data_IF_957133747140
#
_entry.id   IF_957133747140
#
_cell.length_a   1.000
_cell.length_b   1.000
_cell.length_c   1.000
_cell.angle_alpha   90.00
_cell.angle_beta   90.00
_cell.angle_gamma   90.00
#
_symmetry.space_group_name_H-M   'P 1'
#
loop_
_entity.id
_entity.type
_entity.pdbx_description
1 polymer ?
#
# COMPACT_ATOMS: atom_id res chain seq x y z
N UNK A 1 -20.04 2.12 -8.81
CA UNK A 1 -19.08 1.97 -7.92
C UNK A 1 -17.69 1.86 -8.11
N UNK A 2 -16.71 2.55 -7.96
CA UNK A 2 -15.29 2.37 -7.83
C UNK A 2 -14.39 1.75 -7.00
N UNK A 3 -15.43 1.18 -5.69
CA UNK A 3 -14.78 0.06 -4.69
C UNK A 3 -15.73 -0.56 -4.26
N UNK A 4 -15.15 -1.97 -4.20
CA UNK A 4 -16.17 -2.90 -3.62
C UNK A 4 -15.53 -2.96 -1.78
N UNK A 5 -16.20 -3.49 -0.98
CA UNK A 5 -15.53 -3.54 0.46
C UNK A 5 -16.26 -4.78 0.63
N UNK A 6 -15.67 -5.70 1.45
CA UNK A 6 -16.05 -6.98 1.93
C UNK A 6 -15.68 -6.91 3.06
N UNK A 7 -16.46 -8.02 4.32
CA UNK A 7 -16.22 -7.58 5.62
C UNK A 7 -16.40 -9.40 6.05
N UNK A 8 -15.31 -9.94 6.32
CA UNK A 8 -15.55 -11.03 7.07
C UNK A 8 -15.36 -11.06 8.71
N UNK A 9 -15.68 -11.16 9.45
CA UNK A 9 -15.60 -11.03 10.96
C UNK A 9 -14.20 -9.83 11.27
N UNK A 10 -13.02 -9.73 11.35
CA UNK A 10 -12.24 -8.86 11.61
C UNK A 10 -11.63 -8.37 10.73
N UNK A 11 -11.42 -9.08 9.15
CA UNK A 11 -10.95 -8.97 8.29
C UNK A 11 -11.86 -7.66 7.23
N UNK A 12 -11.38 -7.21 6.26
CA UNK A 12 -12.14 -6.17 5.62
C UNK A 12 -10.84 -6.43 4.28
N UNK A 13 -11.78 -6.97 3.42
CA UNK A 13 -11.41 -6.79 1.72
C UNK A 13 -11.70 -5.28 1.32
N UNK A 14 -10.91 -4.77 0.53
CA UNK A 14 -11.58 -3.70 -0.52
C UNK A 14 -10.69 -4.07 -1.51
N UNK A 15 -11.39 -3.86 -2.45
CA UNK A 15 -11.06 -4.23 -4.11
C UNK A 15 -11.29 -2.83 -4.63
N UNK A 16 -10.51 -2.18 -5.40
CA UNK A 16 -10.50 -1.03 -6.42
C UNK A 16 -11.58 -1.68 -7.88
N UNK A 17 -12.34 -0.75 -8.27
CA UNK A 17 -13.19 -1.54 -9.63
C UNK A 17 -13.53 -0.58 -10.78
N UNK A 18 -12.58 -0.09 -10.82
CA UNK A 18 -12.16 0.83 -12.22
C UNK A 18 -11.47 -0.42 -13.19
N UNK A 19 -12.01 -1.10 -13.85
CA UNK A 19 -11.54 -2.44 -14.43
C UNK A 19 -10.63 -2.11 -15.97
N UNK A 20 -11.50 -1.07 -16.43
CA UNK A 20 -11.47 0.02 -17.58
C UNK A 20 -10.41 0.98 -17.78
N UNK A 21 -9.84 1.60 -16.71
CA UNK A 21 -8.89 2.56 -16.26
C UNK A 21 -7.95 1.69 -15.88
N UNK A 22 -7.61 0.11 -15.91
CA UNK A 22 -6.35 0.11 -14.92
C UNK A 22 -6.29 0.13 -13.65
N UNK A 23 -7.38 0.42 -13.16
CA UNK A 23 -7.82 0.77 -11.52
C UNK A 23 -7.46 2.20 -11.06
N UNK A 24 -6.95 2.91 -11.92
CA UNK A 24 -6.55 4.34 -12.15
C UNK A 24 -6.97 4.92 -11.36
N UNK A 25 -6.77 5.82 -9.93
CA UNK A 25 -7.69 6.49 -8.73
C UNK A 25 -7.50 7.88 -9.39
N UNK A 26 -9.03 8.41 -8.91
CA UNK A 26 -9.51 9.47 -9.18
C UNK A 26 -9.98 10.03 -7.81
N UNK A 27 -10.62 11.18 -7.60
CA UNK A 27 -10.63 11.63 -6.65
C UNK A 27 -11.62 10.82 -5.50
N UNK A 28 -13.07 10.88 -6.48
CA UNK A 28 -13.70 9.49 -5.85
C UNK A 28 -13.16 8.44 -4.97
N UNK A 29 -12.29 7.93 -5.95
CA UNK A 29 -11.45 6.56 -5.22
C UNK A 29 -10.77 6.36 -4.08
N UNK A 30 -10.18 8.13 -4.21
CA UNK A 30 -9.54 8.23 -3.18
C UNK A 30 -10.37 8.11 -1.61
N UNK A 31 -11.35 8.79 -1.66
CA UNK A 31 -12.69 9.00 -0.67
C UNK A 31 -12.94 7.77 -0.23
N UNK A 32 -13.52 7.30 -1.05
CA UNK A 32 -14.16 5.94 -1.32
C UNK A 32 -12.98 5.04 -0.39
N UNK A 33 -11.82 5.00 -0.56
CA UNK A 33 -10.90 4.34 -0.07
C UNK A 33 -10.33 4.56 1.08
N UNK A 34 -10.07 6.20 1.38
CA UNK A 34 -9.75 7.02 2.58
C UNK A 34 -11.18 6.55 3.56
N UNK A 35 -12.50 6.26 3.32
CA UNK A 35 -13.75 6.56 3.97
C UNK A 35 -13.40 4.97 4.97
N UNK A 36 -13.20 3.95 3.76
CA UNK A 36 -12.94 2.44 4.32
C UNK A 36 -12.12 1.76 4.85
N UNK A 37 -11.19 3.00 5.22
CA UNK A 37 -10.04 3.24 6.55
C UNK A 37 -10.23 3.40 7.86
N UNK A 38 -11.68 3.83 7.43
CA UNK A 38 -12.17 4.55 9.10
C UNK A 38 -13.30 3.72 9.80
N UNK A 39 -12.94 2.22 9.07
CA UNK A 39 -14.04 1.45 10.00
C UNK A 39 -13.05 1.00 11.25
N UNK A 40 -13.72 1.18 12.47
CA UNK A 40 -12.67 1.14 13.66
C UNK A 40 -12.49 -0.56 14.43
N UNK A 41 -13.53 -0.96 13.71
CA UNK A 41 -14.00 -2.70 14.11
C UNK A 41 -12.98 -3.72 13.09
N UNK A 42 -12.28 -3.41 11.90
CA UNK A 42 -10.94 -3.91 11.34
C UNK A 42 -9.78 -4.04 11.88
N UNK A 43 -10.14 -5.33 12.15
CA UNK A 43 -7.88 -6.03 12.57
C UNK A 43 -7.20 -5.36 11.68
N UNK A 44 -7.52 -5.91 10.32
CA UNK A 44 -6.44 -6.15 9.20
C UNK A 44 -7.40 -5.78 7.80
N UNK A 45 -6.78 -4.90 7.19
CA UNK A 45 -7.46 -4.55 5.62
C UNK A 45 -6.36 -5.51 4.81
N UNK A 46 -7.32 -6.44 3.58
CA UNK A 46 -6.44 -6.54 2.44
C UNK A 46 -7.19 -5.65 1.49
N UNK A 47 -6.46 -5.13 0.36
CA UNK A 47 -6.30 -4.39 -0.59
C UNK A 47 -5.94 -4.80 -1.63
N UNK A 48 -6.94 -5.35 -2.55
CA UNK A 48 -7.18 -5.82 -3.91
C UNK A 48 -7.48 -5.28 -4.78
N UNK A 49 -8.05 -5.38 -6.28
CA UNK A 49 -8.48 -4.81 -7.44
C UNK A 49 -9.43 -6.25 -7.98
N UNK A 50 -10.41 -6.06 -8.42
CA UNK A 50 -11.41 -6.65 -9.54
C UNK A 50 -10.74 -7.21 -10.84
N UNK A 51 -11.02 -7.82 -11.52
CA UNK A 51 -10.69 -8.54 -12.52
C UNK A 51 -8.67 -9.02 -12.66
N UNK A 52 -8.72 -8.74 -13.47
CA UNK A 52 -7.62 -9.92 -14.28
C UNK A 52 -6.01 -9.17 -14.59
N UNK A 53 -6.36 -7.00 -14.91
CA UNK A 53 -5.90 -6.48 -15.53
C UNK A 53 -4.68 -6.24 -14.50
N UNK A 54 -4.81 -4.81 -14.39
CA UNK A 54 -3.81 -4.43 -12.96
C UNK A 54 -4.36 -4.49 -11.50
N UNK A 55 -3.19 -4.34 -10.92
CA UNK A 55 -3.67 -4.12 -9.25
C UNK A 55 -3.91 -2.43 -9.70
N UNK A 56 -3.05 -1.57 -9.95
CA UNK A 56 -3.72 -0.01 -9.96
C UNK A 56 -2.67 0.74 -10.80
N UNK A 57 -2.79 1.33 -12.14
CA UNK A 57 -2.17 2.11 -13.20
C UNK A 57 -1.64 3.60 -12.58
N UNK A 58 -2.13 3.82 -10.83
CA UNK A 58 -1.97 5.09 -10.68
C UNK A 58 -3.15 6.22 -10.56
N UNK A 59 -2.60 7.70 -10.38
CA UNK A 59 -3.37 8.53 -11.15
C UNK A 59 -3.79 8.71 -12.19
N UNK A 60 -5.76 8.96 -11.96
CA UNK A 60 -6.16 9.22 -13.36
C UNK A 60 -5.78 10.29 -14.33
N UNK A 61 -5.19 10.09 -15.58
CA UNK A 61 -4.53 10.85 -16.45
C UNK A 61 -5.15 12.13 -16.39
N UNK A 62 -6.79 11.69 -16.85
CA UNK A 62 -7.62 13.17 -16.50
C UNK A 62 -7.78 13.86 -15.91
N UNK A 63 -6.98 13.91 -14.27
CA UNK A 63 -6.97 14.44 -12.98
C UNK A 63 -5.89 15.20 -13.12
N UNK A 64 -4.28 14.33 -13.87
CA UNK A 64 -3.18 14.93 -13.41
C UNK A 64 -3.22 16.05 -14.86
N UNK A 65 -3.68 15.89 -15.92
CA UNK A 65 -3.69 17.15 -16.66
C UNK A 65 -4.84 18.45 -16.72
N UNK A 66 -5.47 18.66 -15.17
CA UNK A 66 -6.19 19.28 -15.13
C UNK A 66 -5.86 20.18 -13.41
N UNK A 67 -4.70 19.52 -12.96
CA UNK A 67 -3.78 19.75 -11.24
C UNK A 67 -3.81 21.37 -12.12
N UNK A 68 -3.64 21.80 -10.86
CA UNK A 68 -3.31 23.22 -11.01
C UNK A 68 -1.49 23.14 -9.87
N UNK A 69 -0.22 24.15 -9.82
CA UNK A 69 0.40 24.38 -9.15
C UNK A 69 0.42 23.90 -7.98
N UNK A 70 -1.03 24.68 -7.17
CA UNK A 70 -1.33 24.78 -6.04
C UNK A 70 -2.09 23.57 -5.51
N UNK A 71 -2.51 22.16 -6.39
CA UNK A 71 -3.12 20.97 -5.69
C UNK A 71 -1.64 20.24 -5.67
N UNK A 72 -0.58 20.76 -6.06
CA UNK A 72 0.51 19.69 -5.40
C UNK A 72 0.58 19.78 -4.03
N UNK A 73 0.48 21.22 -3.57
CA UNK A 73 0.90 21.43 -2.27
C UNK A 73 -0.15 20.79 -1.52
N UNK A 74 -1.14 20.18 -1.51
CA UNK A 74 -2.38 19.20 -1.00
C UNK A 74 -2.64 18.01 -1.41
N UNK A 75 -1.69 17.48 -1.94
CA UNK A 75 -1.34 16.04 -2.26
C UNK A 75 -2.67 15.22 -1.58
N UNK A 76 -3.92 15.00 -2.12
CA UNK A 76 -5.09 14.21 -1.52
C UNK A 76 -4.30 12.74 -1.64
N UNK A 77 -4.03 12.15 -2.58
CA UNK A 77 -3.11 10.70 -2.80
C UNK A 77 -2.39 10.55 -1.82
N UNK A 78 -1.18 11.42 -1.55
CA UNK A 78 -0.37 11.32 -0.32
C UNK A 78 -1.01 11.23 0.84
N UNK A 79 -2.18 11.99 1.51
CA UNK A 79 -2.54 12.11 2.99
C UNK A 79 -3.20 10.81 2.90
N UNK A 80 -3.87 10.23 2.19
CA UNK A 80 -4.69 8.83 2.07
C UNK A 80 -4.02 7.57 2.23
N UNK A 81 -2.89 7.80 1.10
CA UNK A 81 -1.46 6.77 1.50
C UNK A 81 -1.00 6.53 2.86
N UNK A 82 -0.60 8.12 3.42
CA UNK A 82 -0.56 8.06 4.71
C UNK A 82 -1.45 7.34 5.83
N UNK A 83 -2.46 7.76 5.89
CA UNK A 83 -3.77 7.72 6.76
C UNK A 83 -3.84 5.64 6.63
N UNK A 84 -3.99 5.22 5.52
CA UNK A 84 -3.73 3.86 5.20
C UNK A 84 -2.38 3.25 6.26
N UNK A 85 -1.27 3.76 6.17
CA UNK A 85 -0.08 3.29 6.46
C UNK A 85 -0.02 3.56 7.92
N UNK A 86 -0.58 4.90 8.43
CA UNK A 86 -0.49 4.99 10.29
C UNK A 86 -1.75 4.56 10.71
N UNK A 87 -2.80 3.55 9.88
CA UNK A 87 -3.67 2.83 10.56
C UNK A 87 -3.51 1.77 11.61
N UNK A 88 -4.39 1.90 12.63
CA UNK A 88 -3.94 0.69 13.70
C UNK A 88 -3.92 -0.86 13.09
N UNK A 89 -4.53 -0.62 11.99
CA UNK A 89 -5.01 -2.02 11.46
C UNK A 89 -3.89 -2.55 10.79
N UNK A 90 -3.19 -3.61 10.57
CA UNK A 90 -2.38 -4.07 9.65
C UNK A 90 -2.84 -3.89 8.07
N UNK A 91 -2.06 -3.45 7.08
CA UNK A 91 -2.74 -3.80 5.82
C UNK A 91 -2.04 -4.51 5.07
N UNK A 92 -2.61 -5.39 4.22
CA UNK A 92 -2.05 -6.77 3.03
C UNK A 92 -2.54 -5.88 1.59
N UNK A 93 -1.26 -5.80 0.64
CA UNK A 93 -1.68 -5.50 -0.51
C UNK A 93 -1.81 -6.88 -1.50
N UNK A 94 -2.87 -7.41 -1.69
CA UNK A 94 -2.96 -8.39 -2.73
C UNK A 94 -2.81 -7.69 -4.14
N UNK A 95 -1.40 -8.31 -4.85
CA UNK A 95 -1.28 -7.77 -6.71
C UNK A 95 -0.52 -8.67 -7.24
N UNK A 96 -2.26 -8.91 -8.00
CA UNK A 96 -2.29 -9.82 -9.17
C UNK A 96 -1.70 -9.20 -10.66
N UNK A 97 -1.42 -8.54 -10.73
CA UNK A 97 -0.96 -7.89 -12.18
C UNK A 97 -0.59 -6.14 -11.63
N UNK A 98 0.13 -5.66 -12.98
CA UNK A 98 0.93 -4.36 -12.73
C UNK A 98 0.40 -2.83 -11.50
N UNK A 99 1.07 -3.25 -11.00
CA UNK A 99 1.10 -1.69 -9.74
C UNK A 99 1.93 -0.64 -10.06
N UNK A 100 1.89 0.40 -10.89
CA UNK A 100 2.68 1.65 -11.46
C UNK A 100 2.00 2.86 -10.84
N UNK A 101 3.08 3.77 -10.90
CA UNK A 101 3.02 4.95 -10.59
C UNK A 101 2.36 5.28 -9.26
N UNK A 102 1.22 6.09 -8.85
CA UNK A 102 0.98 6.24 -7.31
C UNK A 102 0.44 4.72 -7.14
N UNK A 103 -0.12 3.49 -8.19
CA UNK A 103 -0.55 2.58 -7.82
C UNK A 103 0.41 1.55 -6.88
N UNK A 104 1.94 1.64 -7.47
CA UNK A 104 2.75 0.88 -6.53
C UNK A 104 3.36 1.64 -5.03
N UNK A 105 2.60 2.86 -5.20
CA UNK A 105 2.70 3.77 -3.84
C UNK A 105 1.51 3.48 -2.90
N UNK A 106 0.57 3.42 -3.43
CA UNK A 106 -0.63 2.62 -2.79
C UNK A 106 -0.30 1.05 -2.20
N UNK A 107 0.63 0.85 -2.85
CA UNK A 107 0.93 -0.93 -2.74
C UNK A 107 2.32 -0.88 -1.33
N UNK A 108 2.88 0.02 -1.74
CA UNK A 108 4.22 0.44 -0.64
C UNK A 108 3.49 1.08 0.56
N UNK A 109 1.80 1.69 0.65
CA UNK A 109 1.82 2.23 2.13
C UNK A 109 1.11 1.09 2.46
N UNK A 110 0.88 0.10 2.43
CA UNK A 110 0.41 -1.05 2.86
C UNK A 110 1.82 -1.78 3.81
N UNK A 111 1.88 -2.24 4.83
CA UNK A 111 2.46 -3.31 5.85
C UNK A 111 2.99 -4.53 5.00
N UNK A 112 2.01 -5.17 4.40
CA UNK A 112 2.58 -6.46 3.67
C UNK A 112 1.94 -6.37 2.52
N UNK A 113 2.91 -7.09 1.20
CA UNK A 113 2.63 -6.87 -0.42
C UNK A 113 2.81 -8.71 -0.29
N UNK A 114 1.47 -8.99 -0.93
CA UNK A 114 1.40 -10.58 -1.62
C UNK A 114 0.89 -10.31 -3.16
N UNK A 115 2.07 -10.88 -3.76
CA UNK A 115 2.09 -10.79 -5.64
C UNK A 115 1.70 -12.26 -5.77
N UNK A 116 1.26 -12.03 -7.14
CA UNK A 116 1.25 -12.93 -8.20
C UNK A 116 1.78 -13.00 -9.23
N UNK A 117 2.55 -14.17 -10.29
CA UNK A 117 3.45 -13.93 -11.18
C UNK A 117 3.23 -12.78 -12.23
N UNK A 118 1.86 -12.32 -12.22
CA UNK A 118 2.30 -11.10 -13.22
C UNK A 118 2.21 -9.92 -12.77
N UNK A 119 2.62 -9.53 -11.12
CA UNK A 119 2.51 -8.17 -10.77
C UNK A 119 3.75 -7.65 -11.57
N UNK A 120 4.00 -6.41 -11.59
CA UNK A 120 4.77 -5.56 -12.12
C UNK A 120 4.91 -4.56 -11.67
N UNK A 121 6.30 -3.73 -10.61
CA UNK A 121 6.21 -2.41 -10.29
C UNK A 121 7.08 -1.61 -10.94
N UNK A 122 6.65 -0.07 -11.09
CA UNK A 122 7.47 0.48 -11.87
C UNK A 122 7.10 2.39 -11.34
N UNK A 123 7.61 3.24 -11.38
CA UNK A 123 8.10 4.21 -10.48
C UNK A 123 8.04 5.50 -11.62
N UNK A 124 7.80 5.30 -13.33
CA UNK A 124 7.45 6.18 -14.05
C UNK A 124 7.65 7.47 -14.69
N UNK A 125 6.75 8.05 -13.18
CA UNK A 125 7.04 9.52 -13.01
C UNK A 125 7.74 10.21 -13.62
N UNK A 126 8.70 10.70 -13.93
CA UNK A 126 9.73 11.46 -14.27
C UNK A 126 9.79 11.56 -15.72
N UNK A 127 9.35 10.64 -16.55
CA UNK A 127 9.03 10.19 -17.98
C UNK A 127 7.50 11.15 -18.34
N UNK A 128 6.62 11.73 -17.24
CA UNK A 128 6.26 12.88 -18.11
C UNK A 128 6.20 14.09 -17.12
N UNK A 129 7.79 14.17 -16.18
CA UNK A 129 8.06 15.32 -15.88
C UNK A 129 7.82 15.84 -14.36
N UNK A 130 7.03 14.63 -13.68
CA UNK A 130 6.66 14.23 -12.41
C UNK A 130 7.68 13.94 -11.59
N UNK A 131 7.37 13.57 -9.91
CA UNK A 131 7.51 12.38 -9.35
C UNK A 131 6.67 11.69 -8.51
N UNK A 132 7.59 10.88 -7.93
CA UNK A 132 6.58 9.53 -6.98
C UNK A 132 5.87 10.28 -5.68
N UNK A 133 5.34 11.19 -5.71
CA UNK A 133 4.72 12.10 -4.57
C UNK A 133 3.67 11.82 -4.06
N UNK A 134 3.26 10.31 -3.71
CA UNK A 134 1.90 10.04 -2.59
C UNK A 134 3.32 9.07 -1.98
N UNK A 135 4.10 8.70 -1.94
CA UNK A 135 5.18 8.50 -0.48
C UNK A 135 5.80 7.16 -1.50
N UNK A 136 6.52 6.96 -2.71
CA UNK A 136 7.60 6.44 -3.35
C UNK A 136 8.40 6.75 -3.43
N UNK A 137 8.67 7.79 -3.48
CA UNK A 137 10.43 8.54 -3.36
C UNK A 137 11.03 8.17 -2.01
N UNK A 138 9.71 8.30 -0.56
CA UNK A 138 9.94 8.05 0.52
C UNK A 138 10.18 6.33 1.24
N UNK A 139 9.41 5.87 0.66
CA UNK A 139 9.23 4.45 1.07
C UNK A 139 9.85 3.22 0.40
N UNK A 140 10.11 3.09 -0.69
CA UNK A 140 10.91 2.55 -1.71
C UNK A 140 12.55 2.45 -1.22
N UNK A 141 12.92 3.86 -1.08
CA UNK A 141 14.68 3.16 -0.71
C UNK A 141 15.08 2.76 0.74
N UNK A 142 13.71 2.84 1.90
CA UNK A 142 13.85 2.61 2.77
C UNK A 142 13.76 0.65 2.79
N UNK A 143 12.74 0.28 1.61
CA UNK A 143 12.59 -0.91 1.69
C UNK A 143 13.95 -1.80 0.65
N UNK A 144 14.26 -0.99 -0.39
CA UNK A 144 15.37 -1.81 -1.49
C UNK A 144 16.46 -1.17 -1.56
N UNK A 145 16.86 -0.17 -0.41
CA UNK A 145 18.22 0.63 -0.49
C UNK A 145 18.31 1.70 -1.57
N UNK A 146 18.78 2.43 -1.62
CA UNK A 146 18.79 3.98 -2.47
C UNK A 146 19.25 3.59 -3.69
N UNK A 147 20.05 2.97 -4.08
CA UNK A 147 20.97 2.57 -5.25
C UNK A 147 19.99 1.54 -5.97
N UNK A 148 19.28 0.61 -5.53
CA UNK A 148 17.45 0.00 -6.38
C UNK A 148 16.84 1.24 -6.63
N UNK A 149 16.81 1.88 -5.50
CA UNK A 149 15.72 3.06 -5.60
C UNK A 149 15.59 4.00 -6.67
N UNK A 150 16.86 4.33 -6.94
CA UNK A 150 17.53 5.27 -7.82
C UNK A 150 17.26 4.71 -9.36
N UNK A 151 17.57 3.43 -9.45
CA UNK A 151 17.56 2.60 -11.03
C UNK A 151 15.85 2.69 -11.18
N UNK A 152 15.14 2.64 -10.72
CA UNK A 152 13.82 2.48 -10.32
C UNK A 152 13.33 4.04 -10.72
N UNK A 153 13.29 4.91 -10.27
CA UNK A 153 12.70 6.32 -9.84
C UNK A 153 13.47 6.78 -11.17
N UNK A 154 15.02 7.26 -11.21
CA UNK A 154 15.75 8.06 -12.15
C UNK A 154 15.72 7.51 -13.51
N UNK A 155 15.87 5.84 -13.59
CA UNK A 155 15.79 5.08 -14.48
C UNK A 155 14.93 4.34 -15.50
N UNK A 156 14.06 4.53 -14.59
CA UNK A 156 12.65 3.84 -15.03
C UNK A 156 12.31 2.50 -14.62
N UNK A 157 13.14 1.87 -14.05
CA UNK A 157 13.36 0.40 -14.19
C UNK A 157 11.86 0.21 -13.73
N UNK A 158 11.43 -1.30 -14.60
CA UNK A 158 10.50 -1.84 -13.94
C UNK A 158 10.94 -3.11 -12.87
N UNK A 159 10.34 -3.17 -12.55
CA UNK A 159 10.78 -4.64 -11.24
C UNK A 159 9.55 -5.78 -11.29
N UNK A 160 10.08 -7.07 -11.76
CA UNK A 160 9.18 -8.07 -12.16
C UNK A 160 8.91 -9.01 -10.82
N UNK A 161 8.17 -9.42 -10.76
CA UNK A 161 7.18 -10.25 -9.73
C UNK A 161 8.48 -11.01 -8.85
N UNK A 162 9.59 -11.74 -9.09
CA UNK A 162 10.73 -12.39 -9.08
C UNK A 162 11.77 -11.48 -8.49
N UNK A 163 11.75 -9.93 -9.10
CA UNK A 163 12.49 -9.11 -8.74
C UNK A 163 12.52 -8.48 -7.04
N UNK A 164 10.98 -8.35 -7.04
CA UNK A 164 10.67 -7.91 -6.33
C UNK A 164 10.39 -8.70 -4.77
N UNK A 165 10.06 -9.93 -5.40
CA UNK A 165 10.32 -11.11 -4.08
C UNK A 165 11.80 -11.02 -3.44
N UNK A 166 12.71 -10.80 -3.97
CA UNK A 166 13.94 -11.21 -4.04
C UNK A 166 14.89 -9.46 -3.23
N UNK A 167 13.87 -8.15 -3.76
CA UNK A 167 14.24 -7.21 -3.18
C UNK A 167 13.34 -6.88 -1.90
N UNK A 168 12.58 -7.67 -1.23
CA UNK A 168 11.95 -7.33 -0.27
C UNK A 168 10.52 -6.77 -0.45
N UNK A 169 10.26 -5.89 -2.05
CA UNK A 169 8.94 -5.65 -1.68
C UNK A 169 7.55 -6.83 -1.61
N UNK A 170 7.50 -7.60 -2.15
CA UNK A 170 6.87 -8.36 -1.91
C UNK A 170 7.17 -9.89 -1.01
N UNK A 171 6.64 -9.72 0.20
CA UNK A 171 6.38 -10.91 1.31
C UNK A 171 5.97 -12.31 0.95
N UNK A 172 5.35 -12.16 -0.15
CA UNK A 172 4.97 -13.85 -0.37
C UNK A 172 4.89 -13.39 -2.23
N UNK A 173 5.45 -14.75 -3.33
CA UNK A 173 4.70 -14.45 -4.41
C UNK A 173 4.25 -15.84 -5.08
N UNK A 174 2.81 -15.81 -5.05
CA UNK A 174 1.81 -16.88 -4.96
C UNK A 174 0.84 -16.86 -6.26
N UNK A 175 0.43 -17.96 -6.53
CA UNK A 175 -0.31 -17.93 -7.98
C UNK A 175 -2.13 -17.40 -7.76
N UNK A 176 -2.16 -17.18 -6.51
CA UNK A 176 -3.57 -16.27 -6.23
C UNK A 176 -3.62 -15.72 -5.28
N UNK A 177 -2.93 -14.08 -5.37
CA UNK A 177 -2.42 -13.34 -4.69
C UNK A 177 -3.73 -12.77 -3.36
N UNK A 178 -4.79 -12.45 -4.28
CA UNK A 178 -6.03 -12.09 -3.29
C UNK A 178 -6.50 -13.03 -2.27
N UNK A 179 -6.72 -14.25 -2.64
CA UNK A 179 -6.88 -15.63 -1.56
C UNK A 179 -5.84 -16.04 -0.73
N UNK A 180 -4.20 -15.71 -0.79
CA UNK A 180 -3.52 -16.02 -0.11
C UNK A 180 -3.69 -14.86 0.77
N UNK A 181 -3.66 -13.70 0.38
CA UNK A 181 -3.69 -12.02 1.30
C UNK A 181 -5.05 -12.38 2.19
N UNK A 182 -6.06 -12.66 1.86
CA UNK A 182 -7.44 -12.96 2.81
C UNK A 182 -7.10 -14.11 3.88
N UNK A 183 -6.69 -15.30 3.36
CA UNK A 183 -6.35 -16.22 4.39
C UNK A 183 -4.84 -15.84 5.22
N UNK A 184 -4.19 -14.94 4.92
CA UNK A 184 -2.91 -14.46 6.21
C UNK A 184 -3.93 -13.79 6.71
N UNK A 185 -4.65 -12.85 6.34
CA UNK A 185 -5.34 -11.77 7.56
C UNK A 185 -6.14 -12.64 8.28
N UNK A 186 -7.03 -13.02 7.86
CA UNK A 186 -7.43 -14.33 8.85
C UNK A 186 -6.19 -14.68 10.19
N UNK A 187 -5.25 -15.10 9.59
CA UNK A 187 -4.61 -15.45 10.22
C UNK A 187 -3.91 -14.82 11.32
N UNK A 188 -3.49 -13.42 10.60
CA UNK A 188 -2.84 -12.22 11.69
C UNK A 188 -4.33 -11.61 12.79
N UNK A 189 -5.60 -11.66 11.86
CA UNK A 189 -6.44 -11.35 13.10
C UNK A 189 -6.83 -11.79 14.26
N UNK A 190 -5.81 -13.62 13.91
CA UNK A 190 -6.59 -14.15 15.54
C UNK A 190 -5.43 -13.48 16.73
N UNK A 191 -4.33 -12.87 16.08
CA UNK A 191 -3.23 -11.66 17.38
C UNK A 191 -4.18 -11.04 18.19
N UNK A 192 -3.83 -10.32 19.13
CA UNK A 192 -3.78 -9.15 19.77
C UNK A 192 -3.59 -8.25 19.27
N UNK A 193 -4.81 -7.57 19.18
CA UNK A 193 -5.22 -6.37 18.31
C UNK A 193 -4.16 -5.00 18.65
N UNK A 194 -4.12 -5.02 19.72
CA UNK A 194 -2.78 -3.96 20.86
C UNK A 194 -1.44 -4.12 20.02
N UNK A 195 -1.10 -5.19 20.76
CA UNK A 195 0.09 -5.49 20.43
C UNK A 195 0.80 -5.36 18.70
N UNK A 196 -0.35 -5.76 17.40
CA UNK A 196 -0.06 -5.25 16.83
C UNK A 196 -0.29 -4.27 16.11
N UNK A 197 -1.34 -3.14 17.15
CA UNK A 197 -1.37 -1.66 16.30
C UNK A 197 0.14 -1.36 16.90
N UNK A 198 1.04 -1.73 18.26
CA UNK A 198 1.92 -1.10 18.61
C UNK A 198 3.55 -1.81 18.20
N UNK A 199 3.70 -3.17 17.75
CA UNK A 199 4.35 -3.61 17.06
C UNK A 199 4.88 -2.66 15.26
N UNK A 200 3.37 -2.67 14.81
CA UNK A 200 3.42 -1.76 13.63
C UNK A 200 3.64 -0.22 14.32
N UNK A 201 3.43 0.36 15.26
CA UNK A 201 3.79 1.85 15.54
C UNK A 201 5.44 1.40 15.61
N UNK A 202 6.14 0.70 16.06
CA UNK A 202 7.59 0.37 16.40
C UNK A 202 8.32 0.46 15.28
N UNK A 203 7.92 -0.36 14.03
CA UNK A 203 8.62 -1.12 13.46
C UNK A 203 8.84 0.75 12.30
N UNK A 204 8.02 1.68 12.09
CA UNK A 204 7.80 3.32 11.46
C UNK A 204 8.80 3.62 12.02
N UNK A 205 9.46 3.65 13.37
CA UNK A 205 10.74 5.18 14.02
C UNK A 205 11.96 4.49 12.98
N UNK A 206 12.85 5.53 13.38
CA UNK A 206 14.13 5.14 13.37
C UNK A 206 14.33 4.41 14.48
N UNK A 207 15.77 4.09 14.39
CA UNK A 207 16.25 2.84 15.31
C UNK A 207 16.56 3.18 17.00
N UNK A 208 16.69 4.54 17.10
CA UNK A 208 16.89 5.29 18.63
C UNK A 208 15.33 5.65 18.84
N UNK A 209 14.30 5.76 18.00
CA UNK A 209 12.69 5.90 18.52
C UNK A 209 12.22 4.78 18.78
N UNK A 210 12.67 3.26 18.05
CA UNK A 210 11.86 2.47 18.08
C UNK A 210 12.41 1.36 19.44
N UNK A 211 13.90 1.57 19.77
CA UNK A 211 13.83 1.21 21.47
C UNK A 211 13.28 1.79 22.53
N UNK A 212 12.93 3.25 22.14
CA UNK A 212 12.20 4.11 23.40
C UNK A 212 10.43 3.31 23.28
N UNK A 213 9.93 3.42 22.12
CA UNK A 213 8.88 3.10 22.01
C UNK A 213 8.56 1.63 22.10
N UNK A 214 9.81 0.44 21.70
CA UNK A 214 9.15 -0.86 22.57
C UNK A 214 9.32 -1.04 23.74
N UNK A 215 9.77 -0.49 24.70
CA UNK A 215 9.76 -0.05 26.11
C UNK A 215 8.42 0.34 26.22
N UNK A 216 8.26 1.57 25.72
CA UNK A 216 6.71 2.23 26.23
C UNK A 216 5.44 1.17 25.63
N UNK A 217 5.32 0.45 24.63
CA UNK A 217 4.46 -0.25 24.16
C UNK A 217 4.30 -1.46 25.19
N UNK A 218 5.40 -2.20 25.63
CA UNK A 218 5.74 -2.97 25.94
C UNK A 218 5.26 -2.89 27.71
N UNK A 219 5.48 -1.67 28.36
CA UNK A 219 4.87 -1.64 29.67
C UNK A 219 3.23 -1.22 29.32
N UNK A 220 2.61 -1.09 28.77
CA UNK A 220 1.53 -0.92 28.04
C UNK A 220 0.83 -2.23 27.72
N UNK A 221 1.16 -2.72 27.29
CA UNK A 221 1.09 -4.37 26.99
C UNK A 221 0.85 -5.43 28.06
N UNK A 222 1.99 -5.18 28.85
CA UNK A 222 1.87 -5.59 30.68
C UNK A 222 0.82 -5.36 31.32
N UNK A 223 0.25 -3.72 31.14
CA UNK A 223 -1.03 -3.61 31.99
C UNK A 223 -2.39 -3.83 31.59
N UNK A 224 -2.53 -4.62 31.19
CA UNK A 224 -3.67 -5.34 30.41
C UNK A 224 -3.56 -6.57 30.53
#
# INVERSE_FOLDING_TARGET
MSLQVHRTGKVTTVLLDRPHKAHAYNRALLESLDGAFQCTDTQVFVIGATGHGAFCGGADLGEIQKAAPEDAQNLYSQAVFQRIAESKAVSIAAIHGPAIAGGFELALACDLRVGGPKALFGLPEVTLGLIPAAGGSSRLPDLIGRSRAKSVILGGQRISADEALQWGILSRLVEDPLTNAQSWAEEIAKHDAGALSMAKKVLRGNVRDRLELERMAQTVLYAN
#
